data_IF_909948467506
#
_entry.id   IF_909948467506
#
_cell.length_a   1.000
_cell.length_b   1.000
_cell.length_c   1.000
_cell.angle_alpha   90.00
_cell.angle_beta   90.00
_cell.angle_gamma   90.00
#
_symmetry.space_group_name_H-M   'P 1'
#
loop_
_entity.id
_entity.type
_entity.pdbx_description
1 polymer ?
#
# COMPACT_ATOMS: atom_id res chain seq x y z
N UNK A 1 -39.72 -1.96 77.12
CA UNK A 1 -39.39 -3.50 77.34
C UNK A 1 -38.77 -3.57 76.04
N UNK A 2 -37.50 -3.41 76.27
CA UNK A 2 -36.64 -4.63 76.53
C UNK A 2 -36.17 -5.20 75.29
N UNK A 3 -34.74 -5.37 74.74
CA UNK A 3 -33.07 -5.27 75.06
C UNK A 3 -32.53 -5.66 73.87
N UNK A 4 -31.62 -5.19 73.00
CA UNK A 4 -30.57 -5.70 72.67
C UNK A 4 -29.55 -6.53 73.49
N UNK A 5 -28.90 -7.41 72.96
CA UNK A 5 -27.50 -7.61 72.95
C UNK A 5 -26.90 -7.86 71.52
N UNK A 6 -25.88 -6.75 71.61
CA UNK A 6 -24.25 -6.78 70.86
C UNK A 6 -23.10 -7.34 71.60
N UNK A 7 -23.09 -8.44 71.09
CA UNK A 7 -21.39 -9.08 71.54
C UNK A 7 -20.67 -9.64 70.35
N UNK A 8 -19.91 -9.46 69.22
CA UNK A 8 -18.09 -8.60 69.47
C UNK A 8 -17.61 -10.25 69.53
N UNK A 9 -16.70 -9.94 68.05
CA UNK A 9 -15.49 -10.47 67.85
C UNK A 9 -15.19 -12.16 67.37
N UNK A 10 -14.49 -12.07 66.67
CA UNK A 10 -12.84 -12.90 65.87
C UNK A 10 -12.44 -11.93 64.62
N UNK A 11 -11.65 -11.10 64.24
CA UNK A 11 -10.90 -11.67 62.82
C UNK A 11 -10.11 -12.05 63.27
N UNK A 12 -9.71 -13.32 62.49
CA UNK A 12 -8.20 -14.07 62.68
C UNK A 12 -8.61 -15.34 61.74
N UNK A 13 -8.48 -15.01 60.46
CA UNK A 13 -7.53 -15.64 59.59
C UNK A 13 -7.68 -15.40 57.99
N UNK A 14 -7.33 -14.04 57.33
CA UNK A 14 -7.23 -13.94 55.78
C UNK A 14 -5.58 -14.26 56.00
N UNK A 15 -5.41 -15.13 55.67
CA UNK A 15 -3.40 -15.17 55.67
C UNK A 15 -3.42 -15.02 54.03
N UNK A 16 -2.67 -13.94 53.80
CA UNK A 16 -2.31 -13.27 52.23
C UNK A 16 -1.72 -14.58 51.58
N UNK A 17 -2.68 -14.31 50.32
CA UNK A 17 -2.19 -15.22 49.48
C UNK A 17 -1.29 -14.34 48.54
N UNK A 18 -0.53 -14.12 47.83
CA UNK A 18 0.27 -13.10 47.24
C UNK A 18 0.21 -14.35 45.38
N UNK A 19 -0.78 -13.84 45.03
CA UNK A 19 -0.79 -14.22 43.05
C UNK A 19 0.07 -13.21 42.48
N UNK A 20 0.83 -14.40 42.16
CA UNK A 20 2.02 -13.61 40.91
C UNK A 20 1.54 -14.36 39.46
N UNK A 21 1.22 -12.78 38.70
CA UNK A 21 0.38 -13.10 37.71
C UNK A 21 1.44 -13.07 36.37
N UNK A 22 2.29 -13.40 35.76
CA UNK A 22 3.46 -13.54 35.10
C UNK A 22 2.60 -13.23 33.52
N UNK A 23 2.63 -12.06 33.08
CA UNK A 23 2.92 -11.32 31.96
C UNK A 23 3.42 -11.68 31.13
N UNK A 24 3.31 -12.19 29.67
CA UNK A 24 4.33 -12.26 28.44
C UNK A 24 3.27 -10.44 27.72
N UNK A 25 4.45 -9.85 27.96
CA UNK A 25 4.36 -8.60 27.06
C UNK A 25 4.91 -8.47 25.43
N UNK A 26 4.12 -9.05 25.00
CA UNK A 26 3.88 -8.77 23.24
C UNK A 26 3.73 -7.39 23.19
N UNK A 27 4.68 -6.79 22.93
CA UNK A 27 4.59 -5.25 22.11
C UNK A 27 3.20 -5.18 21.60
N UNK A 28 2.15 -3.84 21.58
CA UNK A 28 1.65 -3.41 20.92
C UNK A 28 1.98 -3.27 19.06
N UNK A 29 2.89 -3.18 18.65
CA UNK A 29 4.12 -3.00 18.11
C UNK A 29 3.94 -4.58 17.34
N UNK A 30 4.21 -5.51 17.81
CA UNK A 30 4.23 -6.84 17.44
C UNK A 30 3.02 -7.03 17.28
N UNK A 31 2.31 -6.93 18.08
CA UNK A 31 0.57 -7.23 17.95
C UNK A 31 -0.24 -6.65 16.41
N UNK A 32 0.46 -5.31 16.28
CA UNK A 32 -0.11 -4.57 14.96
C UNK A 32 0.36 -5.60 13.51
N UNK A 33 1.76 -5.92 13.76
CA UNK A 33 2.51 -6.12 12.80
C UNK A 33 1.58 -7.86 11.76
N UNK A 34 1.17 -8.22 13.28
CA UNK A 34 0.36 -9.84 13.13
C UNK A 34 -1.11 -9.64 12.80
N UNK A 35 -1.81 -8.74 13.12
CA UNK A 35 -3.31 -8.40 12.66
C UNK A 35 -3.83 -7.74 11.18
N UNK A 36 -2.35 -7.43 10.25
CA UNK A 36 -2.64 -6.51 8.92
C UNK A 36 -3.00 -8.09 8.10
N UNK A 37 -2.76 -9.29 8.48
CA UNK A 37 -3.65 -10.13 7.57
C UNK A 37 -4.32 -11.23 8.23
N UNK A 38 -5.55 -10.63 8.40
CA UNK A 38 -6.69 -11.96 8.95
C UNK A 38 -6.90 -12.70 7.86
N UNK A 39 -7.05 -13.58 7.23
CA UNK A 39 -7.23 -14.53 5.69
C UNK A 39 -7.82 -15.61 6.97
N UNK A 40 -9.16 -15.86 7.27
CA UNK A 40 -9.72 -16.95 7.75
C UNK A 40 -9.34 -18.57 7.46
N UNK A 41 -8.38 -18.66 8.30
CA UNK A 41 -7.91 -20.47 8.67
C UNK A 41 -6.65 -20.78 8.78
N UNK A 42 -5.69 -19.39 9.26
CA UNK A 42 -4.67 -19.50 10.16
C UNK A 42 -4.63 -20.52 11.16
N UNK A 43 -3.40 -21.27 11.38
CA UNK A 43 -3.70 -21.93 12.82
C UNK A 43 -3.50 -21.28 13.99
N UNK A 44 -3.27 -19.81 14.46
CA UNK A 44 -2.99 -18.79 14.92
C UNK A 44 -4.56 -18.59 15.52
N UNK A 45 -5.12 -18.64 14.54
CA UNK A 45 -6.91 -18.60 15.42
C UNK A 45 -7.20 -19.46 16.28
N UNK A 46 -6.51 -20.57 16.73
CA UNK A 46 -6.83 -21.27 18.31
C UNK A 46 -5.70 -20.72 19.32
N UNK A 47 -4.81 -19.77 18.92
CA UNK A 47 -4.18 -19.56 20.18
C UNK A 47 -4.79 -18.38 21.10
N UNK A 48 -5.47 -18.85 21.83
CA UNK A 48 -6.34 -18.43 23.13
C UNK A 48 -5.80 -16.73 24.20
N UNK A 49 -4.16 -16.81 23.56
CA UNK A 49 -3.46 -16.25 24.69
C UNK A 49 -3.67 -16.89 26.19
N UNK A 50 -4.32 -17.83 26.28
CA UNK A 50 -4.40 -18.13 28.21
C UNK A 50 -3.16 -17.86 29.01
N UNK A 51 -3.50 -17.49 29.84
CA UNK A 51 -2.43 -17.13 30.88
C UNK A 51 -2.27 -18.53 31.28
N UNK A 52 -1.41 -18.57 31.75
CA UNK A 52 -1.07 -19.99 32.48
C UNK A 52 -0.20 -19.24 34.23
N UNK A 53 -1.66 -19.63 35.27
CA UNK A 53 -1.28 -19.39 36.56
C UNK A 53 -0.53 -20.24 37.27
N UNK A 54 0.63 -20.04 37.71
CA UNK A 54 1.59 -20.97 38.55
C UNK A 54 1.51 -20.55 39.98
N UNK A 55 0.48 -21.77 40.55
CA UNK A 55 0.18 -21.51 42.01
C UNK A 55 1.84 -22.25 42.69
N UNK A 56 2.87 -21.82 43.21
CA UNK A 56 3.69 -22.38 44.33
C UNK A 56 3.18 -22.36 45.34
N UNK A 57 3.11 -22.78 46.26
CA UNK A 57 2.74 -23.94 47.38
C UNK A 57 4.05 -23.09 48.12
N UNK A 58 3.56 -22.37 49.48
CA UNK A 58 4.57 -21.83 50.12
C UNK A 58 5.31 -22.48 50.95
N UNK A 59 6.73 -22.78 50.94
CA UNK A 59 7.02 -23.73 51.56
C UNK A 59 6.46 -23.99 52.98
N UNK A 60 5.85 -24.79 53.61
CA UNK A 60 5.75 -25.40 54.34
C UNK A 60 6.73 -24.70 55.67
N UNK A 61 6.22 -23.53 55.99
CA UNK A 61 7.28 -22.92 57.48
C UNK A 61 6.64 -24.11 58.32
N UNK A 62 8.10 -25.06 58.84
CA UNK A 62 7.48 -25.81 59.70
C UNK A 62 8.08 -24.65 61.45
N UNK A 63 7.01 -24.22 61.64
CA UNK A 63 6.65 -23.16 62.58
C UNK A 63 5.24 -24.31 63.19
N UNK A 64 5.76 -24.45 64.39
CA UNK A 64 5.07 -25.40 65.37
C UNK A 64 3.78 -24.68 66.01
N UNK A 65 3.35 -25.30 64.96
CA UNK A 65 1.49 -25.52 66.55
C UNK A 65 0.75 -25.79 66.05
N UNK A 66 0.03 -27.15 66.18
CA UNK A 66 -1.72 -27.27 66.22
C UNK A 66 -1.54 -28.51 65.19
N UNK A 67 -0.93 -29.73 64.64
CA UNK A 67 -1.13 -30.17 63.77
C UNK A 67 -0.93 -32.33 64.49
N UNK A 68 -1.85 -32.84 64.91
CA UNK A 68 -1.87 -34.26 65.54
C UNK A 68 -1.49 -34.99 64.12
N UNK A 69 -0.65 -35.41 63.41
CA UNK A 69 -0.14 -35.87 62.84
C UNK A 69 0.55 -35.41 61.62
N UNK A 70 1.80 -35.13 62.48
CA UNK A 70 3.09 -34.96 61.02
C UNK A 70 3.19 -36.86 60.40
N UNK A 71 3.35 -36.15 59.50
CA UNK A 71 3.54 -37.31 57.98
C UNK A 71 5.45 -37.13 58.83
N UNK A 72 5.53 -38.22 59.77
CA UNK A 72 7.03 -38.94 59.20
C UNK A 72 7.31 -39.99 58.55
N UNK A 73 7.99 -38.95 57.18
CA UNK A 73 8.40 -39.90 56.45
C UNK A 73 10.40 -40.02 57.16
N UNK A 74 9.80 -41.47 57.45
CA UNK A 74 10.88 -42.28 57.74
C UNK A 74 12.47 -41.92 57.46
N UNK A 75 13.07 -40.97 57.92
CA UNK A 75 14.05 -39.98 57.63
C UNK A 75 15.34 -41.25 57.69
N UNK A 76 15.54 -42.29 56.79
CA UNK A 76 17.12 -42.11 56.37
C UNK A 76 18.11 -41.91 55.51
N UNK A 77 18.65 -40.72 56.05
CA UNK A 77 18.48 -39.10 56.96
C UNK A 77 18.87 -38.22 56.38
N UNK A 78 17.57 -37.27 56.57
CA UNK A 78 17.12 -35.84 56.30
C UNK A 78 18.27 -35.30 57.05
N UNK A 79 19.07 -35.72 57.96
CA UNK A 79 19.57 -35.30 59.14
C UNK A 79 21.03 -36.35 59.22
N UNK A 80 21.54 -36.52 58.50
CA UNK A 80 22.86 -37.50 58.62
C UNK A 80 24.05 -36.56 59.17
N UNK A 81 23.64 -35.03 58.14
CA UNK A 81 25.14 -34.69 58.29
C UNK A 81 25.36 -33.36 59.61
N UNK A 82 23.95 -34.20 60.26
CA UNK A 82 23.83 -32.55 62.03
C UNK A 82 24.17 -33.69 62.89
N UNK A 83 24.08 -35.22 62.83
CA UNK A 83 23.89 -36.19 64.31
C UNK A 83 25.20 -35.80 65.29
N UNK A 84 24.71 -34.93 66.08
CA UNK A 84 26.27 -35.17 67.64
C UNK A 84 25.10 -36.00 68.55
N UNK A 85 26.01 -36.89 69.65
CA UNK A 85 25.74 -37.35 70.62
C UNK A 85 25.05 -35.69 71.11
N UNK A 86 24.53 -36.44 72.43
CA UNK A 86 23.92 -35.14 73.30
C UNK A 86 24.87 -34.25 73.67
N UNK A 87 24.97 -33.06 73.81
CA UNK A 87 25.39 -31.91 73.90
C UNK A 87 26.13 -31.68 75.90
N UNK A 88 24.87 -32.78 76.44
CA UNK A 88 25.86 -33.17 77.96
C UNK A 88 26.45 -33.84 78.47
N UNK A 89 27.43 -34.85 77.26
CA UNK A 89 28.27 -35.79 77.28
C UNK A 89 29.71 -35.65 78.02
N UNK A 90 29.99 -35.85 79.32
CA UNK A 90 31.11 -35.74 80.58
C UNK A 90 31.75 -36.54 80.12
N UNK A 91 33.01 -36.34 79.47
CA UNK A 91 34.20 -37.37 79.33
C UNK A 91 35.49 -37.20 80.55
N UNK A 92 35.80 -38.27 80.90
CA UNK A 92 37.18 -38.31 81.96
C UNK A 92 38.37 -38.15 80.91
N UNK A 93 39.22 -37.31 80.81
CA UNK A 93 40.56 -37.17 80.11
C UNK A 93 41.22 -38.52 80.80
N UNK A 94 42.53 -38.92 80.09
CA UNK A 94 43.73 -40.10 80.58
C UNK A 94 44.31 -39.12 81.85
N UNK A 95 44.41 -38.03 82.50
CA UNK A 95 44.82 -37.46 83.51
C UNK A 95 43.85 -37.81 84.63
N UNK A 96 42.63 -37.80 84.96
CA UNK A 96 41.69 -38.14 85.56
C UNK A 96 40.56 -36.74 85.97
N UNK A 97 40.54 -36.01 85.14
CA UNK A 97 39.49 -35.06 85.04
C UNK A 97 38.66 -34.79 84.13
N UNK A 98 37.34 -34.68 84.62
CA UNK A 98 36.27 -34.41 83.73
C UNK A 98 35.83 -33.18 83.10
N UNK A 99 35.86 -33.29 82.01
CA UNK A 99 35.86 -32.43 80.89
C UNK A 99 34.56 -32.16 80.15
N UNK A 100 33.91 -31.50 79.55
CA UNK A 100 31.98 -31.08 78.97
C UNK A 100 32.67 -31.31 77.64
N UNK A 101 32.24 -32.02 76.78
CA UNK A 101 32.51 -32.13 75.33
C UNK A 101 31.51 -31.66 74.66
N UNK A 102 32.60 -30.31 73.64
CA UNK A 102 32.47 -29.65 72.71
C UNK A 102 31.47 -29.97 71.62
N UNK A 103 30.41 -29.76 71.19
CA UNK A 103 30.03 -29.86 69.80
C UNK A 103 30.48 -30.61 68.35
N UNK A 104 32.08 -30.21 68.36
CA UNK A 104 32.55 -30.59 67.18
C UNK A 104 33.22 -31.84 67.59
N UNK A 105 33.40 -32.13 68.88
CA UNK A 105 33.67 -33.47 69.20
C UNK A 105 32.97 -34.36 69.30
N UNK A 106 31.62 -33.98 69.40
CA UNK A 106 30.07 -35.23 69.64
C UNK A 106 29.71 -35.43 68.38
N UNK A 107 30.24 -35.02 66.94
CA UNK A 107 29.65 -34.96 65.84
C UNK A 107 30.03 -36.64 65.09
N UNK A 108 28.57 -37.40 65.03
CA UNK A 108 28.91 -38.76 64.62
C UNK A 108 29.08 -38.79 63.28
N UNK A 109 30.20 -40.36 63.34
CA UNK A 109 30.50 -40.42 62.00
C UNK A 109 29.15 -39.97 60.42
N UNK A 110 29.53 -39.15 59.29
CA UNK A 110 28.19 -39.35 58.33
C UNK A 110 27.93 -40.73 58.24
N UNK A 111 26.86 -40.59 57.96
CA UNK A 111 25.84 -42.10 57.73
C UNK A 111 26.21 -42.25 56.52
N UNK A 112 26.80 -43.70 56.31
CA UNK A 112 27.15 -44.67 54.92
C UNK A 112 25.75 -44.32 53.90
N UNK A 113 26.31 -44.12 52.66
CA UNK A 113 25.18 -43.77 51.65
C UNK A 113 25.12 -44.86 50.91
N UNK A 114 23.68 -45.21 51.22
CA UNK A 114 22.59 -45.92 50.39
C UNK A 114 23.01 -46.57 49.16
N UNK A 115 23.64 -48.02 49.03
CA UNK A 115 24.36 -48.69 48.13
C UNK A 115 23.07 -48.77 46.77
N UNK A 116 22.16 -48.46 47.36
CA UNK A 116 20.96 -48.62 46.01
C UNK A 116 21.02 -47.10 45.25
N UNK A 117 21.81 -46.09 45.89
CA UNK A 117 21.94 -44.72 45.63
C UNK A 117 23.16 -44.77 44.27
N UNK A 118 24.13 -45.00 45.38
CA UNK A 118 25.37 -45.94 44.43
C UNK A 118 25.20 -46.47 43.30
N UNK A 119 24.56 -47.19 43.13
CA UNK A 119 23.94 -48.03 41.99
C UNK A 119 23.66 -46.68 40.70
N UNK A 120 22.25 -46.19 41.22
CA UNK A 120 21.54 -45.18 39.96
C UNK A 120 22.71 -44.10 39.91
N UNK A 121 23.70 -43.60 41.06
CA UNK A 121 24.31 -42.45 40.59
C UNK A 121 25.91 -43.16 39.72
N UNK A 122 26.14 -44.21 39.85
CA UNK A 122 27.09 -45.00 38.91
C UNK A 122 26.32 -45.10 37.40
N UNK A 123 25.22 -45.56 37.35
CA UNK A 123 24.54 -45.84 36.13
C UNK A 123 24.38 -44.57 35.46
N UNK A 124 23.79 -43.49 36.27
CA UNK A 124 24.00 -41.85 35.49
C UNK A 124 25.20 -41.23 34.92
N UNK A 125 26.34 -41.70 35.45
CA UNK A 125 27.34 -41.19 34.90
C UNK A 125 28.20 -42.12 33.83
N UNK A 126 27.74 -43.63 33.62
CA UNK A 126 27.63 -44.40 32.84
C UNK A 126 27.46 -44.36 32.02
N UNK A 127 26.16 -43.51 31.72
CA UNK A 127 25.33 -43.64 30.25
C UNK A 127 25.34 -42.22 30.19
N UNK A 128 25.65 -41.18 30.87
CA UNK A 128 26.29 -39.65 30.34
C UNK A 128 27.42 -39.82 29.64
N UNK A 129 28.22 -40.92 29.82
CA UNK A 129 29.73 -41.28 29.30
C UNK A 129 30.00 -41.76 28.30
N UNK A 130 28.52 -42.50 28.23
CA UNK A 130 28.44 -43.21 27.03
C UNK A 130 27.70 -42.40 25.59
N UNK A 131 26.69 -41.78 26.27
CA UNK A 131 26.08 -40.86 25.00
C UNK A 131 26.79 -39.37 25.11
N UNK A 132 28.53 -39.24 25.53
CA UNK A 132 28.91 -37.79 25.59
C UNK A 132 27.99 -36.82 25.58
N UNK A 133 27.10 -36.86 26.41
CA UNK A 133 26.13 -35.70 26.98
C UNK A 133 26.32 -34.33 27.96
N UNK A 134 26.54 -33.25 27.64
CA UNK A 134 26.82 -32.07 28.08
C UNK A 134 26.01 -31.92 29.16
N UNK A 135 27.06 -31.39 29.93
CA UNK A 135 26.55 -30.90 31.47
C UNK A 135 25.93 -30.03 31.68
N UNK A 136 25.79 -29.10 30.77
CA UNK A 136 25.70 -27.63 31.14
C UNK A 136 24.25 -27.61 29.78
N UNK A 137 23.24 -26.59 30.26
CA UNK A 137 21.96 -26.49 29.22
C UNK A 137 20.88 -27.63 28.95
N UNK A 138 20.09 -27.26 28.52
CA UNK A 138 18.96 -27.95 28.15
C UNK A 138 18.88 -29.44 27.10
N UNK A 139 18.89 -30.38 27.59
CA UNK A 139 19.32 -31.73 26.72
C UNK A 139 18.42 -32.79 26.83
N UNK A 140 17.48 -32.76 25.56
CA UNK A 140 16.50 -33.72 25.67
C UNK A 140 17.18 -35.73 25.65
N UNK A 141 18.39 -36.13 25.82
CA UNK A 141 19.07 -37.16 26.30
C UNK A 141 19.68 -37.03 27.23
N UNK A 142 19.81 -35.86 28.02
CA UNK A 142 20.14 -35.85 29.22
C UNK A 142 18.28 -35.81 30.42
N UNK A 143 17.80 -35.64 29.87
CA UNK A 143 16.27 -35.71 30.45
C UNK A 143 16.00 -37.04 30.40
N UNK A 144 15.77 -38.18 28.75
CA UNK A 144 15.78 -39.61 28.72
C UNK A 144 16.67 -40.05 30.02
N UNK A 145 17.58 -40.31 30.06
CA UNK A 145 19.02 -40.43 31.17
C UNK A 145 18.54 -40.14 32.53
N UNK A 146 17.87 -39.10 32.74
CA UNK A 146 17.21 -39.43 34.42
C UNK A 146 15.51 -40.08 34.35
N UNK A 147 15.21 -40.07 33.19
CA UNK A 147 13.56 -40.56 33.15
C UNK A 147 13.66 -41.96 33.68
N UNK A 148 14.93 -42.38 32.94
CA UNK A 148 14.61 -43.85 32.82
C UNK A 148 15.20 -44.35 34.63
N UNK A 149 16.09 -43.57 34.76
CA UNK A 149 16.65 -43.84 36.01
C UNK A 149 15.75 -43.37 37.70
N UNK A 150 15.01 -42.68 37.34
CA UNK A 150 13.68 -42.06 38.06
C UNK A 150 12.75 -43.31 37.76
N UNK A 151 12.44 -43.72 36.80
CA UNK A 151 11.67 -45.14 36.62
C UNK A 151 11.96 -46.63 37.50
N UNK A 152 13.36 -46.80 37.23
CA UNK A 152 13.79 -47.67 37.98
C UNK A 152 13.91 -47.15 39.78
N UNK A 153 14.22 -46.18 40.23
CA UNK A 153 14.31 -45.63 41.62
C UNK A 153 12.61 -46.04 41.93
N UNK A 154 11.87 -45.45 41.18
CA UNK A 154 10.16 -45.55 42.05
C UNK A 154 9.86 -47.05 41.70
N UNK A 155 10.29 -47.84 40.95
CA UNK A 155 10.12 -49.23 40.84
C UNK A 155 10.84 -50.38 42.22
N UNK A 156 11.61 -49.22 42.68
CA UNK A 156 12.38 -49.86 43.38
C UNK A 156 11.46 -49.55 45.01
N UNK A 157 11.35 -48.71 45.44
CA UNK A 157 10.59 -47.82 45.92
C UNK A 157 9.19 -48.49 46.54
N UNK A 158 8.98 -48.97 48.09
CA UNK A 158 7.81 -50.14 47.84
C UNK A 158 6.96 -49.14 48.53
N UNK A 159 6.86 -47.99 49.60
CA UNK A 159 6.40 -47.23 50.13
C UNK A 159 5.45 -45.81 49.56
N UNK A 160 7.19 -45.39 48.95
CA UNK A 160 6.27 -43.87 48.18
C UNK A 160 6.50 -44.04 46.48
N UNK A 161 6.48 -44.99 45.87
CA UNK A 161 6.73 -45.62 44.85
C UNK A 161 5.30 -45.10 43.97
N UNK A 162 4.10 -45.19 44.89
CA UNK A 162 3.11 -45.04 43.70
C UNK A 162 2.54 -43.35 43.77
N UNK A 163 2.82 -42.79 44.74
CA UNK A 163 3.05 -41.16 44.56
C UNK A 163 3.93 -40.86 43.84
N UNK A 164 5.36 -41.51 43.86
CA UNK A 164 6.39 -40.66 42.77
C UNK A 164 5.96 -41.16 41.19
N UNK A 165 5.30 -42.08 40.82
CA UNK A 165 4.99 -42.34 39.54
C UNK A 165 3.97 -41.71 39.27
N UNK A 166 2.88 -41.27 40.41
CA UNK A 166 2.15 -40.31 39.93
C UNK A 166 2.80 -38.97 39.42
N UNK A 167 3.47 -38.15 40.10
CA UNK A 167 4.46 -37.04 40.15
C UNK A 167 4.99 -37.36 38.77
N UNK A 168 5.70 -38.04 38.64
CA UNK A 168 6.38 -38.44 36.77
C UNK A 168 5.32 -38.32 36.09
N UNK A 169 4.10 -39.01 36.11
CA UNK A 169 2.89 -38.95 34.94
C UNK A 169 2.45 -37.66 34.78
N UNK A 170 2.12 -36.80 35.82
CA UNK A 170 1.65 -35.50 35.47
C UNK A 170 3.60 -34.71 34.88
N UNK A 171 4.20 -34.92 35.48
CA UNK A 171 5.25 -33.55 34.68
C UNK A 171 5.51 -34.60 33.16
N UNK A 172 5.63 -35.93 32.92
CA UNK A 172 5.56 -36.60 31.58
C UNK A 172 4.24 -35.67 30.67
N UNK A 173 3.08 -36.18 30.82
CA UNK A 173 2.11 -35.61 30.29
C UNK A 173 1.79 -34.23 30.17
N UNK A 174 2.11 -33.16 30.59
CA UNK A 174 2.40 -31.74 30.41
C UNK A 174 3.94 -31.59 29.35
N UNK A 175 5.24 -32.31 29.44
CA UNK A 175 6.02 -32.34 28.92
C UNK A 175 5.49 -32.82 26.97
N UNK A 176 4.56 -34.12 27.54
CA UNK A 176 3.99 -34.63 25.79
C UNK A 176 2.81 -33.36 25.15
N UNK A 177 2.82 -32.49 26.19
CA UNK A 177 1.58 -31.39 25.62
C UNK A 177 2.26 -30.11 25.28
N UNK A 178 3.64 -29.75 25.97
CA UNK A 178 4.13 -28.53 25.19
C UNK A 178 5.03 -29.51 23.95
N UNK A 179 5.17 -30.31 23.62
CA UNK A 179 6.09 -31.15 22.94
C UNK A 179 5.03 -30.61 21.38
N UNK A 180 3.33 -31.12 21.80
CA UNK A 180 2.22 -31.47 20.76
C UNK A 180 2.17 -29.64 20.30
N UNK A 181 1.94 -28.39 21.42
CA UNK A 181 2.26 -27.31 21.21
C UNK A 181 3.27 -27.00 20.07
N UNK A 182 4.69 -27.11 20.74
CA UNK A 182 5.73 -27.20 19.57
C UNK A 182 5.65 -27.36 17.68
N UNK A 183 5.16 -28.83 17.93
CA UNK A 183 4.77 -29.17 16.50
C UNK A 183 3.68 -28.45 15.75
N UNK A 184 2.46 -27.91 16.71
CA UNK A 184 1.48 -27.24 16.07
C UNK A 184 1.97 -25.59 15.24
N UNK A 185 3.63 -25.29 16.14
CA UNK A 185 3.88 -23.51 15.52
C UNK A 185 4.92 -24.07 14.46
N UNK A 186 5.45 -25.43 14.58
CA UNK A 186 5.94 -25.49 12.88
C UNK A 186 5.88 -24.97 11.74
N UNK A 187 4.47 -25.33 11.42
CA UNK A 187 3.61 -25.52 10.17
C UNK A 187 3.21 -23.36 10.42
N UNK A 188 3.34 -23.05 11.12
CA UNK A 188 3.00 -20.90 11.53
C UNK A 188 4.41 -20.90 10.65
N UNK A 189 5.86 -21.50 11.57
CA UNK A 189 6.75 -20.67 11.15
C UNK A 189 7.64 -20.84 9.42
N UNK A 190 7.23 -22.08 9.29
CA UNK A 190 7.15 -22.36 7.44
C UNK A 190 6.26 -21.35 6.28
N UNK A 191 5.12 -20.98 7.02
CA UNK A 191 4.39 -20.35 6.54
C UNK A 191 4.71 -19.04 6.54
N UNK A 192 4.81 -18.59 7.61
CA UNK A 192 5.98 -16.89 8.18
C UNK A 192 6.48 -16.72 6.94
N UNK A 193 7.71 -17.68 7.26
CA UNK A 193 9.27 -17.69 6.18
C UNK A 193 8.57 -17.61 4.58
N UNK A 194 7.46 -18.35 3.91
CA UNK A 194 6.70 -18.08 2.77
C UNK A 194 6.30 -16.77 2.46
N UNK A 195 5.77 -16.18 3.40
CA UNK A 195 5.25 -15.13 3.25
C UNK A 195 6.00 -13.84 3.54
N UNK A 196 7.12 -13.80 4.03
CA UNK A 196 8.24 -13.16 4.21
C UNK A 196 8.92 -13.08 2.46
N UNK A 197 9.42 -14.22 2.06
CA UNK A 197 9.98 -14.77 0.95
C UNK A 197 9.30 -13.88 -0.53
N UNK A 198 7.51 -14.37 -0.59
CA UNK A 198 6.61 -13.07 -0.72
C UNK A 198 6.58 -11.83 -0.99
N UNK A 199 7.05 -11.42 0.09
CA UNK A 199 6.52 -9.28 0.33
C UNK A 199 8.05 -9.40 -0.07
N UNK A 200 9.37 -9.37 -0.03
CA UNK A 200 10.26 -8.86 -0.25
C UNK A 200 10.63 -9.43 -2.01
N UNK A 201 10.23 -10.49 -2.67
CA UNK A 201 9.65 -10.70 -3.84
C UNK A 201 8.79 -9.52 -4.58
N UNK A 202 7.80 -9.15 -3.90
CA UNK A 202 6.76 -8.09 -4.22
C UNK A 202 7.57 -6.66 -4.76
N UNK A 203 8.32 -6.60 -3.26
CA UNK A 203 8.96 -4.97 -3.22
C UNK A 203 9.61 -5.25 -4.18
N UNK A 204 10.83 -6.34 -4.31
CA UNK A 204 11.90 -6.02 -5.65
C UNK A 204 11.42 -5.58 -6.58
N UNK A 205 9.85 -6.77 -7.29
CA UNK A 205 9.42 -6.39 -8.20
C UNK A 205 9.03 -4.82 -8.92
N UNK A 206 8.24 -4.18 -7.45
CA UNK A 206 8.04 -2.57 -7.41
C UNK A 206 8.91 -1.84 -7.94
N UNK A 207 10.08 -2.27 -7.31
CA UNK A 207 11.07 -1.39 -7.20
C UNK A 207 11.98 -1.55 -8.70
N UNK A 208 12.01 -3.06 -9.56
CA UNK A 208 12.29 -3.05 -10.39
C UNK A 208 11.44 -2.26 -11.51
N UNK A 209 10.37 -2.25 -11.47
CA UNK A 209 9.22 -1.05 -12.55
C UNK A 209 9.73 -0.37 -12.34
N UNK A 210 9.41 0.44 -11.01
CA UNK A 210 9.75 1.60 -11.06
C UNK A 210 11.01 2.28 -11.67
N UNK A 211 12.16 1.65 -11.23
CA UNK A 211 13.43 1.96 -11.92
C UNK A 211 13.51 1.94 -13.09
N UNK A 212 12.35 0.89 -14.21
CA UNK A 212 12.65 1.05 -15.70
C UNK A 212 11.85 2.30 -16.11
N UNK A 213 10.89 2.52 -15.34
CA UNK A 213 9.67 3.93 -15.57
C UNK A 213 10.84 5.34 -15.24
N UNK A 214 11.71 4.89 -14.06
CA UNK A 214 12.79 6.28 -13.85
C UNK A 214 13.60 6.53 -14.85
N UNK A 215 14.30 5.30 -15.34
CA UNK A 215 15.09 5.11 -16.73
C UNK A 215 14.32 6.10 -18.06
N UNK A 216 12.85 5.44 -18.24
CA UNK A 216 12.55 5.77 -19.58
C UNK A 216 12.34 7.35 -19.51
N UNK A 217 11.57 8.00 -18.39
CA UNK A 217 11.27 9.49 -17.59
C UNK A 217 12.96 10.17 -18.01
N UNK A 218 13.57 9.41 -17.52
CA UNK A 218 14.74 10.17 -17.68
C UNK A 218 15.12 10.51 -18.87
N UNK A 219 15.55 9.47 -19.89
CA UNK A 219 15.77 9.44 -21.46
C UNK A 219 14.59 10.58 -22.46
N UNK A 220 13.36 10.18 -21.54
CA UNK A 220 12.27 11.23 -22.53
C UNK A 220 12.31 13.16 -22.05
N UNK A 221 13.11 13.51 -20.80
CA UNK A 221 13.20 14.30 -20.38
C UNK A 221 14.73 14.63 -20.75
N UNK A 222 15.71 14.01 -21.51
CA UNK A 222 16.98 14.78 -22.31
C UNK A 222 16.49 14.93 -23.35
N UNK A 223 15.66 14.33 -23.89
CA UNK A 223 15.53 14.24 -25.09
C UNK A 223 14.58 15.53 -25.76
N UNK A 224 13.41 15.82 -25.14
CA UNK A 224 12.58 17.20 -24.55
C UNK A 224 13.60 17.89 -24.56
N UNK A 225 14.56 18.30 -23.48
CA UNK A 225 15.45 19.28 -23.53
C UNK A 225 16.31 19.62 -24.74
N UNK A 226 17.10 18.69 -25.63
CA UNK A 226 17.61 18.67 -26.56
C UNK A 226 16.82 19.73 -27.94
N UNK A 227 14.87 18.98 -27.78
CA UNK A 227 14.76 19.50 -28.60
C UNK A 227 14.18 21.21 -28.48
N UNK A 228 14.05 20.88 -26.95
CA UNK A 228 13.66 22.68 -26.48
C UNK A 228 15.38 23.68 -26.85
N UNK A 229 16.02 23.00 -26.97
CA UNK A 229 17.60 23.33 -27.14
C UNK A 229 17.57 23.94 -28.82
N UNK A 230 17.50 23.22 -29.45
CA UNK A 230 17.26 23.59 -31.34
C UNK A 230 16.42 24.20 -31.33
N UNK A 231 14.91 24.27 -30.80
CA UNK A 231 13.67 25.19 -31.37
C UNK A 231 14.49 26.70 -31.28
N UNK A 232 14.78 26.63 -29.23
CA UNK A 232 15.19 27.81 -29.00
C UNK A 232 16.47 28.80 -30.11
N UNK A 233 17.13 27.40 -30.91
CA UNK A 233 18.00 28.18 -31.58
C UNK A 233 17.64 28.45 -32.65
N UNK A 234 16.78 27.62 -33.74
CA UNK A 234 16.19 28.61 -34.87
C UNK A 234 15.43 29.19 -34.61
N UNK A 235 14.59 29.67 -33.26
CA UNK A 235 13.91 30.36 -33.00
C UNK A 235 15.05 31.90 -33.24
N UNK A 236 16.10 31.88 -33.01
CA UNK A 236 17.48 33.02 -32.50
C UNK A 236 17.21 33.29 -34.07
N UNK A 237 17.96 32.11 -34.32
CA UNK A 237 18.41 32.04 -36.24
C UNK A 237 17.36 32.94 -37.17
N UNK A 238 15.95 32.93 -36.97
CA UNK A 238 15.25 33.34 -37.53
C UNK A 238 14.62 34.95 -37.31
N UNK A 239 15.22 35.39 -35.97
CA UNK A 239 14.69 36.81 -35.40
C UNK A 239 15.87 37.06 -35.88
N UNK A 240 17.40 37.01 -36.53
CA UNK A 240 18.24 37.53 -36.54
C UNK A 240 18.04 37.80 -38.49
N UNK A 241 17.38 36.80 -39.00
CA UNK A 241 16.95 36.78 -40.56
C UNK A 241 15.73 37.72 -40.70
N UNK A 242 15.00 38.01 -39.90
CA UNK A 242 14.15 38.64 -39.93
C UNK A 242 14.35 40.20 -39.45
N UNK A 243 15.63 40.84 -38.63
CA UNK A 243 15.83 41.58 -38.29
C UNK A 243 16.74 42.34 -39.36
N UNK A 244 17.66 41.23 -40.36
CA UNK A 244 18.54 41.55 -41.38
C UNK A 244 17.74 42.12 -42.57
N UNK A 245 16.53 41.17 -42.51
CA UNK A 245 15.48 41.58 -44.13
C UNK A 245 14.65 42.85 -43.58
N UNK A 246 14.32 43.16 -42.56
CA UNK A 246 13.72 44.62 -42.10
C UNK A 246 14.98 45.85 -42.46
N UNK A 247 15.66 45.76 -42.29
CA UNK A 247 17.31 46.53 -42.55
C UNK A 247 16.87 46.49 -43.63
N UNK A 248 16.99 45.33 -44.38
CA UNK A 248 17.33 45.64 -45.86
C UNK A 248 15.91 46.27 -46.90
N UNK A 249 14.60 46.28 -46.51
CA UNK A 249 13.73 47.03 -46.77
C UNK A 249 13.64 48.14 -45.97
N UNK A 250 13.98 48.65 -44.85
CA UNK A 250 14.34 49.98 -44.98
C UNK A 250 14.81 50.84 -45.84
N UNK A 251 16.40 50.37 -45.58
CA UNK A 251 16.90 50.73 -46.95
C UNK A 251 16.89 50.46 -48.11
N UNK A 252 16.28 50.00 -48.84
CA UNK A 252 15.02 50.23 -50.23
C UNK A 252 14.22 51.04 -50.03
N UNK A 253 13.19 51.26 -49.10
CA UNK A 253 12.26 51.99 -48.85
C UNK A 253 12.72 53.43 -48.64
N UNK A 254 14.32 53.73 -48.28
CA UNK A 254 15.29 54.83 -48.43
C UNK A 254 15.52 55.28 -49.86
N UNK A 255 16.15 54.55 -50.30
CA UNK A 255 16.14 54.48 -51.39
C UNK A 255 15.27 54.77 -52.82
N UNK A 256 14.29 54.11 -52.54
CA UNK A 256 12.64 54.67 -53.38
C UNK A 256 12.20 55.85 -52.92
N UNK A 257 12.21 56.73 -51.26
CA UNK A 257 12.32 57.51 -51.32
C UNK A 257 12.94 58.72 -52.00
N UNK A 258 14.38 58.57 -52.03
CA UNK A 258 15.46 59.66 -52.25
C UNK A 258 15.06 59.37 -54.22
N UNK A 259 14.79 58.70 -54.31
CA UNK A 259 14.41 58.61 -56.01
C UNK A 259 13.28 59.24 -56.37
N UNK A 260 12.37 58.99 -55.53
CA UNK A 260 11.13 59.66 -56.02
C UNK A 260 11.49 61.43 -55.59
N UNK A 261 12.14 61.22 -54.98
CA UNK A 261 12.32 63.18 -54.39
C UNK A 261 13.22 63.86 -55.36
N UNK A 262 14.13 62.77 -56.13
CA UNK A 262 14.90 63.14 -57.37
C UNK A 262 13.72 63.37 -58.41
N UNK A 263 12.32 62.47 -58.80
CA UNK A 263 12.14 62.64 -59.77
C UNK A 263 11.33 63.54 -59.68
N UNK A 264 10.91 64.48 -58.33
CA UNK A 264 9.84 65.40 -58.47
C UNK A 264 10.71 66.20 -58.20
N UNK A 265 11.68 66.66 -58.43
CA UNK A 265 12.52 67.73 -58.68
C UNK A 265 13.24 67.77 -59.98
N UNK A 266 13.74 66.79 -60.79
CA UNK A 266 13.38 66.67 -62.21
C UNK A 266 12.25 66.96 -62.78
N UNK A 267 11.32 66.77 -61.95
CA UNK A 267 9.50 66.94 -62.79
C UNK A 267 9.44 68.72 -62.72
N UNK A 268 9.81 69.30 -61.68
CA UNK A 268 9.82 70.45 -61.56
C UNK A 268 10.69 71.33 -62.01
N UNK A 269 12.10 71.15 -62.80
CA UNK A 269 12.81 71.59 -63.80
C UNK A 269 12.31 71.15 -64.99
N UNK A 270 11.74 70.27 -65.64
CA UNK A 270 11.02 69.77 -66.84
C UNK A 270 9.99 70.81 -66.82
N UNK A 271 8.99 70.95 -65.82
CA UNK A 271 8.16 71.97 -65.99
C UNK A 271 8.43 73.73 -66.32
N UNK A 272 9.46 73.91 -65.18
CA UNK A 272 10.48 75.17 -65.60
C UNK A 272 10.48 75.77 -67.45
N UNK A 273 11.73 74.77 -67.43
CA UNK A 273 11.90 74.70 -68.77
C UNK A 273 10.83 74.31 -69.79
N UNK A 274 9.55 74.05 -70.07
CA UNK A 274 8.50 73.53 -70.78
C UNK A 274 7.94 75.14 -70.74
N UNK A 275 7.35 75.73 -69.39
CA UNK A 275 6.79 76.80 -69.20
C UNK A 275 8.12 77.93 -69.90
N UNK A 276 9.13 77.83 -70.05
CA UNK A 276 9.84 78.96 -70.78
C UNK A 276 9.87 78.52 -72.07
N UNK A 277 9.84 77.12 -72.15
CA UNK A 277 9.95 76.34 -74.22
C UNK A 277 8.06 76.99 -74.10
N UNK A 278 7.37 76.96 -73.83
CA UNK A 278 5.65 77.51 -74.20
C UNK A 278 6.08 78.86 -73.75
N UNK A 279 6.55 79.93 -73.20
CA UNK A 279 6.71 81.01 -73.81
C UNK A 279 7.53 81.81 -75.19
N UNK A 280 8.29 80.67 -75.19
CA UNK A 280 8.96 80.89 -76.32
C UNK A 280 8.08 80.43 -77.61
N UNK A 281 7.47 79.62 -77.46
CA UNK A 281 6.54 78.91 -78.76
C UNK A 281 5.72 80.44 -78.46
N UNK A 282 5.07 80.65 -77.37
CA UNK A 282 3.72 81.55 -77.25
C UNK A 282 4.11 82.73 -78.21
N UNK A 283 5.69 83.43 -78.51
CA UNK A 283 6.11 84.45 -79.19
C UNK A 283 6.34 83.73 -80.42
N UNK A 284 6.43 82.44 -80.85
CA UNK A 284 6.46 81.60 -82.28
C UNK A 284 5.15 81.60 -82.83
N UNK A 285 3.86 81.26 -82.08
CA UNK A 285 2.89 81.19 -82.18
C UNK A 285 2.11 82.47 -82.52
N UNK A 286 2.48 83.43 -82.28
CA UNK A 286 2.10 84.65 -82.40
C UNK A 286 2.28 85.56 -83.93
N UNK A 287 3.21 84.14 -84.47
CA UNK A 287 3.69 84.55 -86.23
C UNK A 287 3.10 82.96 -87.13
N UNK A 288 2.54 82.20 -86.31
CA UNK A 288 1.61 81.11 -87.43
C UNK A 288 0.60 80.74 -86.96
N UNK A 289 -0.57 81.40 -87.50
CA UNK A 289 -1.79 80.62 -87.38
C UNK A 289 -2.14 80.12 -89.15
N UNK A 290 -2.66 78.65 -88.90
CA UNK A 290 -2.76 77.92 -89.74
C UNK A 290 -1.96 76.64 -90.04
N UNK A 291 -2.41 75.18 -89.83
CA UNK A 291 -2.30 74.19 -90.67
C UNK A 291 -3.14 72.91 -90.18
N UNK A 292 -3.83 72.81 -91.29
CA UNK A 292 -4.95 71.72 -91.04
C UNK A 292 -4.02 70.11 -91.09
N UNK A 293 -4.26 69.63 -90.45
CA UNK A 293 -3.68 67.95 -89.85
C UNK A 293 -3.29 67.43 -91.64
N UNK A 294 -1.77 67.15 -91.56
CA UNK A 294 -1.17 66.77 -92.87
C UNK A 294 -1.47 64.85 -92.49
N UNK A 295 -2.30 64.54 -93.88
CA UNK A 295 -2.39 62.63 -93.64
C UNK A 295 -0.99 61.69 -93.27
N UNK A 296 0.29 62.87 -93.33
CA UNK A 296 1.61 62.12 -92.79
C UNK A 296 1.55 61.78 -91.31
N UNK A 297 1.13 62.76 -90.57
CA UNK A 297 0.26 62.92 -88.99
C UNK A 297 -0.24 61.13 -88.60
N UNK A 298 -1.23 61.36 -89.36
CA UNK A 298 -2.24 60.01 -89.44
C UNK A 298 -1.38 58.33 -89.50
N UNK A 299 -0.58 58.64 -90.84
CA UNK A 299 0.53 57.65 -90.67
C UNK A 299 1.21 57.49 -90.14
N UNK A 300 2.22 58.15 -88.99
CA UNK A 300 3.63 58.75 -87.97
C UNK A 300 2.60 58.14 -86.85
N UNK A 301 1.20 58.04 -86.38
CA UNK A 301 0.51 57.66 -85.17
C UNK A 301 -0.01 56.78 -85.54
N UNK A 302 0.25 55.86 -86.49
CA UNK A 302 -0.44 54.35 -87.15
C UNK A 302 1.12 54.19 -86.39
N UNK A 303 1.90 54.50 -87.19
CA UNK A 303 3.00 53.81 -87.12
C UNK A 303 3.49 53.61 -85.15
N UNK A 304 3.23 54.64 -84.50
CA UNK A 304 3.58 54.36 -83.13
C UNK A 304 2.69 53.72 -82.27
N UNK A 305 1.53 53.72 -83.05
CA UNK A 305 0.94 52.63 -82.15
C UNK A 305 1.39 50.75 -82.47
N UNK A 306 1.51 50.98 -83.71
CA UNK A 306 1.90 49.77 -84.12
C UNK A 306 3.48 49.25 -83.29
N UNK A 307 4.14 50.14 -82.61
CA UNK A 307 5.19 50.21 -82.12
C UNK A 307 4.85 49.96 -80.44
N UNK A 308 3.76 50.82 -79.83
CA UNK A 308 3.74 50.83 -78.87
C UNK A 308 3.11 49.23 -78.03
N UNK A 309 2.29 48.42 -79.42
CA UNK A 309 1.88 47.01 -79.51
C UNK A 309 2.64 46.10 -79.33
N UNK A 310 4.02 46.55 -80.61
CA UNK A 310 5.24 45.48 -79.98
C UNK A 310 5.84 45.71 -78.53
N UNK A 311 5.91 47.28 -77.78
CA UNK A 311 6.27 47.48 -76.96
C UNK A 311 5.52 46.48 -75.70
N UNK A 312 3.98 46.61 -75.55
CA UNK A 312 3.27 45.78 -74.95
C UNK A 312 3.35 44.18 -75.27
N UNK A 313 3.70 43.76 -76.73
CA UNK A 313 3.62 42.57 -76.63
C UNK A 313 5.15 42.19 -76.80
N UNK A 314 6.21 42.80 -76.26
CA UNK A 314 7.26 42.29 -75.62
C UNK A 314 7.09 42.05 -74.36
N UNK A 315 6.89 43.29 -73.59
CA UNK A 315 6.60 43.44 -71.74
C UNK A 315 5.71 41.54 -71.36
N UNK A 316 4.52 42.06 -72.22
CA UNK A 316 4.34 40.13 -72.32
C UNK A 316 4.79 39.16 -72.30
N UNK A 317 5.33 38.71 -72.76
CA UNK A 317 6.42 38.06 -73.32
C UNK A 317 7.56 37.80 -71.94
N UNK A 318 8.07 39.03 -71.64
CA UNK A 318 8.93 39.07 -70.68
C UNK A 318 8.44 38.58 -69.62
N UNK A 319 7.11 39.42 -68.95
CA UNK A 319 6.14 38.97 -67.88
C UNK A 319 6.01 37.15 -67.91
N UNK A 320 5.51 36.51 -68.95
CA UNK A 320 5.02 35.15 -68.99
C UNK A 320 6.69 34.65 -68.47
N UNK A 321 7.80 35.08 -68.97
CA UNK A 321 8.65 34.17 -68.97
C UNK A 321 9.32 34.35 -67.57
N UNK A 322 9.04 35.99 -66.94
CA UNK A 322 9.56 36.11 -65.47
C UNK A 322 8.36 35.14 -64.72
N UNK A 323 7.20 34.79 -64.92
CA UNK A 323 6.22 34.10 -63.93
C UNK A 323 7.04 32.45 -64.19
N UNK A 324 7.38 31.92 -65.13
CA UNK A 324 7.56 31.07 -65.62
C UNK A 324 8.87 30.49 -64.94
N UNK A 325 9.59 31.78 -64.64
CA UNK A 325 10.84 31.56 -63.35
C UNK A 325 10.72 31.84 -62.23
N UNK A 326 9.78 32.45 -61.13
CA UNK A 326 9.47 33.00 -60.43
C UNK A 326 8.75 31.78 -59.76
N UNK A 327 7.88 31.02 -60.60
CA UNK A 327 7.20 29.73 -59.59
C UNK A 327 7.50 28.71 -60.54
N UNK A 328 8.67 27.56 -60.29
CA UNK A 328 8.48 26.16 -61.38
C UNK A 328 7.59 25.47 -60.63
N UNK A 329 7.30 24.88 -61.46
CA UNK A 329 5.94 24.21 -61.08
C UNK A 329 6.15 23.07 -60.41
N UNK A 330 7.51 22.67 -60.11
CA UNK A 330 7.66 21.10 -59.55
C UNK A 330 8.15 21.45 -58.02
N UNK A 331 8.55 23.25 -57.58
CA UNK A 331 8.30 23.52 -56.29
C UNK A 331 7.23 23.65 -55.50
N UNK A 332 6.19 23.91 -56.94
CA UNK A 332 4.92 23.87 -56.10
C UNK A 332 4.21 22.73 -56.23
N UNK A 333 4.35 21.96 -56.93
CA UNK A 333 4.35 20.32 -56.30
C UNK A 333 4.63 19.91 -55.17
N UNK A 334 6.36 20.24 -55.17
CA UNK A 334 6.95 19.67 -54.04
C UNK A 334 6.14 20.22 -52.42
N UNK A 335 6.00 21.48 -52.64
CA UNK A 335 5.07 21.97 -51.77
C UNK A 335 3.61 21.64 -51.36
N UNK A 336 2.98 21.41 -52.35
CA UNK A 336 1.87 20.87 -52.07
C UNK A 336 1.86 19.32 -51.63
N UNK A 337 2.60 18.52 -52.12
CA UNK A 337 2.76 16.77 -51.76
C UNK A 337 3.44 17.32 -49.65
N UNK A 338 4.06 17.79 -49.68
CA UNK A 338 4.61 18.38 -48.14
C UNK A 338 3.58 18.42 -47.45
N UNK A 339 2.85 19.27 -47.85
CA UNK A 339 1.58 20.08 -46.94
C UNK A 339 0.70 18.28 -47.21
N UNK A 340 0.44 18.05 -48.38
CA UNK A 340 -0.49 16.98 -48.03
C UNK A 340 0.08 15.76 -46.98
N UNK A 341 1.17 15.71 -47.01
CA UNK A 341 1.84 14.63 -45.84
C UNK A 341 1.92 15.47 -44.53
N UNK A 342 1.58 16.55 -44.62
CA UNK A 342 1.91 17.22 -42.87
C UNK A 342 0.63 16.80 -42.81
N UNK A 343 -0.81 17.29 -43.39
CA UNK A 343 -2.17 16.77 -43.30
C UNK A 343 -2.61 15.31 -42.57
N UNK A 344 -1.97 14.26 -43.89
CA UNK A 344 -2.16 12.71 -42.89
C UNK A 344 -1.04 12.53 -41.68
N UNK A 345 -0.44 13.42 -41.39
CA UNK A 345 0.60 13.40 -40.19
C UNK A 345 -0.62 13.97 -39.06
N UNK A 346 -1.10 15.21 -39.21
CA UNK A 346 -1.88 15.47 -38.36
C UNK A 346 -3.45 15.21 -38.06
N UNK A 347 -3.75 14.42 -39.16
CA UNK A 347 -5.16 13.54 -38.97
C UNK A 347 -4.57 12.52 -38.11
N UNK A 348 -3.58 11.67 -38.55
CA UNK A 348 -3.36 10.74 -37.38
C UNK A 348 -2.85 10.91 -35.92
N UNK A 349 -2.23 12.05 -36.13
CA UNK A 349 -2.19 12.33 -34.29
C UNK A 349 -3.36 13.19 -33.47
N UNK A 350 -4.58 13.34 -34.35
CA UNK A 350 -5.43 13.62 -34.26
C UNK A 350 -6.39 12.07 -33.68
N UNK A 351 -6.26 11.17 -34.57
CA UNK A 351 -7.17 10.34 -33.82
C UNK A 351 -6.04 9.46 -32.65
N UNK A 352 -5.13 9.55 -32.70
CA UNK A 352 -4.22 9.27 -31.78
C UNK A 352 -4.54 9.79 -30.36
N UNK A 353 -4.82 11.38 -30.57
CA UNK A 353 -5.04 11.94 -29.46
C UNK A 353 -6.62 11.53 -28.75
N UNK A 354 -7.73 11.29 -29.94
CA UNK A 354 -8.73 10.91 -29.18
C UNK A 354 -8.99 9.72 -28.98
N UNK A 355 -8.28 8.87 -29.25
CA UNK A 355 -8.17 7.48 -28.40
C UNK A 355 -7.25 7.26 -27.11
N UNK A 356 -6.67 7.89 -27.27
CA UNK A 356 -5.92 8.42 -25.77
C UNK A 356 -6.71 9.19 -24.72
N UNK A 357 -7.58 9.98 -25.13
CA UNK A 357 -8.56 10.88 -24.63
C UNK A 357 -9.72 9.48 -23.90
N UNK A 358 -10.17 9.18 -24.87
CA UNK A 358 -11.32 8.18 -24.93
C UNK A 358 -10.97 7.21 -23.65
N UNK A 359 -9.66 6.81 -23.32
CA UNK A 359 -9.13 5.66 -22.67
C UNK A 359 -8.95 6.40 -21.30
N UNK A 360 -8.54 7.84 -20.88
CA UNK A 360 -8.37 8.41 -19.69
C UNK A 360 -9.70 9.03 -19.63
N UNK A 361 -10.64 9.31 -19.74
CA UNK A 361 -12.08 8.95 -19.88
C UNK A 361 -12.80 8.30 -18.83
N UNK A 362 -12.68 6.52 -19.50
CA UNK A 362 -12.60 5.92 -19.44
C UNK A 362 -11.61 5.36 -17.55
N UNK A 363 -10.84 5.20 -17.41
CA UNK A 363 -10.07 5.37 -16.34
C UNK A 363 -10.45 6.12 -15.34
N UNK A 364 -11.02 7.28 -15.66
CA UNK A 364 -11.60 8.29 -14.52
C UNK A 364 -12.91 7.62 -14.63
N UNK A 365 -13.75 6.73 -14.74
CA UNK A 365 -14.75 6.35 -14.43
C UNK A 365 -14.76 5.62 -13.72
N UNK A 366 -13.63 4.89 -13.83
CA UNK A 366 -13.39 3.40 -13.06
C UNK A 366 -12.56 4.41 -11.00
N UNK A 367 -11.89 5.01 -11.81
CA UNK A 367 -11.53 6.24 -10.16
C UNK A 367 -12.92 6.43 -9.54
N UNK A 368 -13.70 6.90 -9.87
CA UNK A 368 -14.97 7.51 -9.64
C UNK A 368 -15.49 6.21 -8.79
N UNK A 369 -15.70 5.08 -9.61
CA UNK A 369 -16.57 3.90 -9.27
C UNK A 369 -15.60 3.53 -8.18
N UNK A 370 -14.26 3.54 -8.54
CA UNK A 370 -13.35 2.97 -7.11
C UNK A 370 -13.69 3.95 -6.14
N UNK A 371 -13.89 5.09 -5.86
CA UNK A 371 -14.37 6.32 -4.27
C UNK A 371 -15.37 5.83 -4.02
N UNK A 372 -16.68 5.18 -4.60
CA UNK A 372 -17.77 5.18 -4.17
C UNK A 372 -17.72 3.51 -3.66
N UNK A 373 -16.81 2.85 -3.87
CA UNK A 373 -17.06 1.61 -3.53
C UNK A 373 -16.06 1.60 -2.12
N UNK A 374 -14.78 2.49 -2.06
CA UNK A 374 -14.24 2.73 -0.76
C UNK A 374 -14.96 3.22 -0.13
N UNK A 375 -15.86 4.77 0.03
CA UNK A 375 -16.45 5.49 1.13
C UNK A 375 -18.06 4.41 1.18
N UNK A 376 -18.42 3.56 0.75
CA UNK A 376 -19.31 2.49 0.92
C UNK A 376 -18.88 1.64 2.12
N UNK A 377 -17.82 1.08 1.45
CA UNK A 377 -16.66 0.22 2.86
C UNK A 377 -16.73 0.93 4.01
N UNK A 378 -16.06 2.38 3.79
CA UNK A 378 -15.85 2.98 4.89
C UNK A 378 -17.12 3.08 5.86
N UNK A 379 -17.87 3.61 5.80
CA UNK A 379 -19.66 3.57 5.58
C UNK A 379 -19.96 2.40 6.71
N UNK A 380 -20.16 1.26 5.83
CA UNK A 380 -19.97 -0.23 6.44
C UNK A 380 -19.37 -0.56 7.71
N UNK A 381 -18.18 -0.43 7.59
CA UNK A 381 -17.15 -0.32 8.84
C UNK A 381 -17.55 0.65 9.92
N UNK A 382 -17.51 1.99 9.62
CA UNK A 382 -18.49 2.84 11.03
C UNK A 382 -19.63 2.54 11.32
N UNK A 383 -20.60 1.56 10.74
CA UNK A 383 -21.63 1.59 11.04
C UNK A 383 -21.71 0.19 11.93
N UNK A 384 -20.89 -1.16 11.08
CA UNK A 384 -20.69 -1.90 12.35
C UNK A 384 -20.22 -1.68 13.40
N UNK A 385 -19.05 -1.42 13.26
CA UNK A 385 -18.21 -1.27 14.61
C UNK A 385 -18.63 -0.48 15.75
N UNK A 386 -19.82 0.69 15.25
CA UNK A 386 -20.91 1.03 16.35
C UNK A 386 -22.42 0.56 16.71
N UNK A 387 -22.50 -0.74 15.72
CA UNK A 387 -23.45 -1.51 16.29
C UNK A 387 -22.93 -2.72 17.33
N UNK A 388 -21.59 -2.99 16.90
CA UNK A 388 -21.02 -4.14 17.51
C UNK A 388 -20.80 -3.53 19.44
N UNK A 389 -20.09 -1.93 19.10
CA UNK A 389 -20.08 -1.60 20.34
C UNK A 389 -21.17 -0.44 21.43
N UNK A 390 -22.35 -1.35 20.83
CA UNK A 390 -24.09 -1.09 21.32
C UNK A 390 -24.15 -1.89 22.57
N UNK A 391 -24.97 -1.49 23.11
CA UNK A 391 -25.73 -2.71 24.46
C UNK A 391 -26.49 -3.58 23.73
N UNK A 392 -26.10 -5.17 24.14
CA UNK A 392 -27.14 -6.09 23.68
C UNK A 392 -26.31 -7.26 23.40
N UNK A 393 -26.95 -8.19 22.85
CA UNK A 393 -26.67 -9.76 22.39
C UNK A 393 -25.73 -10.05 21.59
N UNK A 394 -24.54 -10.39 21.44
CA UNK A 394 -23.60 -10.48 20.67
C UNK A 394 -24.36 -11.10 19.11
N UNK A 395 -25.20 -12.27 19.32
CA UNK A 395 -25.92 -12.81 18.34
C UNK A 395 -27.14 -12.12 17.66
N UNK A 396 -27.67 -11.27 18.12
CA UNK A 396 -28.79 -10.37 17.41
C UNK A 396 -27.90 -9.25 16.85
N UNK A 397 -26.89 -8.91 17.67
CA UNK A 397 -26.15 -7.68 16.38
C UNK A 397 -25.69 -8.32 15.13
N UNK A 398 -24.88 -9.81 15.43
CA UNK A 398 -24.52 -10.11 14.32
C UNK A 398 -25.03 -10.26 12.90
N UNK A 399 -26.92 -11.08 13.66
CA UNK A 399 -27.43 -11.20 12.55
C UNK A 399 -28.17 -9.70 11.69
N UNK A 400 -28.42 -8.67 12.71
CA UNK A 400 -28.43 -7.06 12.50
C UNK A 400 -27.59 -6.45 11.29
N UNK A 401 -26.42 -6.69 11.49
CA UNK A 401 -25.43 -6.38 10.81
C UNK A 401 -25.34 -6.92 9.54
N UNK A 402 -25.53 -8.44 9.91
CA UNK A 402 -25.64 -9.21 8.44
C UNK A 402 -26.57 -8.88 7.71
N UNK A 403 -27.77 -8.28 8.04
CA UNK A 403 -29.54 -8.24 7.45
C UNK A 403 -29.09 -6.65 6.86
N UNK A 404 -28.51 -5.75 7.81
CA UNK A 404 -28.27 -4.95 6.94
C UNK A 404 -27.13 -4.16 6.12
N UNK A 405 -26.29 -5.26 5.86
CA UNK A 405 -25.20 -5.07 4.77
C UNK A 405 -26.13 -5.81 3.55
N UNK A 406 -26.59 -6.86 3.82
CA UNK A 406 -27.75 -6.78 2.46
C UNK A 406 -28.60 -5.96 1.95
N UNK A 407 -29.12 -5.28 3.23
CA UNK A 407 -30.15 -4.32 2.23
C UNK A 407 -29.63 -3.02 1.55
N UNK A 408 -28.14 -2.84 2.04
CA UNK A 408 -27.17 -1.77 1.93
C UNK A 408 -26.52 -1.74 0.37
N UNK A 409 -26.53 -3.44 -0.03
CA UNK A 409 -25.67 -3.91 -1.24
C UNK A 409 -27.00 -3.81 -2.02
N UNK A 410 -28.62 -4.10 -1.93
CA UNK A 410 -29.55 -3.80 -2.80
C UNK A 410 -29.43 -2.52 -3.07
N UNK A 411 -29.60 -1.53 -2.24
CA UNK A 411 -29.70 -0.17 -2.21
C UNK A 411 -28.92 0.60 -3.17
N UNK A 412 -27.55 0.29 -3.17
CA UNK A 412 -26.58 0.48 -3.76
C UNK A 412 -26.75 0.40 -5.42
N UNK A 413 -27.17 -0.75 -5.08
CA UNK A 413 -27.77 -1.22 -6.71
C UNK A 413 -28.68 -0.75 -7.47
N UNK A 414 -29.57 -0.25 -6.76
CA UNK A 414 -30.76 0.36 -7.30
C UNK A 414 -30.80 1.99 -7.06
N UNK A 415 -29.93 2.93 -6.01
CA UNK A 415 -30.17 4.29 -6.19
C UNK A 415 -28.60 4.92 -6.37
N UNK A 416 -28.71 6.32 -7.09
CA UNK A 416 -27.66 6.75 -6.75
C UNK A 416 -27.24 6.93 -5.44
N UNK A 417 -25.61 7.42 -5.30
CA UNK A 417 -24.99 7.23 -4.02
C UNK A 417 -25.22 8.20 -3.21
N UNK A 418 -25.56 9.62 -3.34
CA UNK A 418 -26.21 10.41 -2.72
C UNK A 418 -27.11 10.45 -1.88
N UNK A 419 -27.97 9.93 -2.80
CA UNK A 419 -29.44 9.08 -1.65
C UNK A 419 -28.92 7.91 -0.65
N UNK A 420 -28.35 7.01 -1.08
CA UNK A 420 -27.95 5.68 -0.23
C UNK A 420 -26.91 6.46 0.99
N UNK A 421 -25.63 7.74 0.96
CA UNK A 421 -26.09 8.33 1.87
C UNK A 421 -26.27 9.18 2.84
N UNK A 422 -27.65 9.88 2.30
CA UNK A 422 -28.26 10.60 3.52
C UNK A 422 -29.48 9.07 4.47
N UNK A 423 -29.69 8.04 2.89
CA UNK A 423 -30.38 7.23 4.16
C UNK A 423 -29.37 6.19 5.15
N UNK A 424 -28.15 6.46 4.87
CA UNK A 424 -27.32 5.77 5.92
C UNK A 424 -26.92 6.69 6.93
N UNK A 425 -26.53 8.09 6.76
CA UNK A 425 -27.09 8.70 8.04
C UNK A 425 -28.09 8.94 8.45
N UNK A 426 -29.62 9.03 8.16
CA UNK A 426 -30.41 9.22 9.13
C UNK A 426 -30.69 7.65 9.90
N UNK A 427 -30.63 6.42 9.08
CA UNK A 427 -30.01 5.25 9.86
C UNK A 427 -29.14 5.46 11.22
N UNK A 428 -28.04 5.83 10.84
CA UNK A 428 -26.92 6.12 12.08
C UNK A 428 -27.62 7.37 13.01
N UNK A 429 -28.19 8.41 12.64
CA UNK A 429 -28.93 9.13 13.59
C UNK A 429 -30.20 8.65 14.31
N UNK A 430 -30.63 7.47 13.87
CA UNK A 430 -31.62 6.78 14.37
C UNK A 430 -31.41 5.72 15.46
N UNK A 431 -30.10 5.06 15.54
CA UNK A 431 -29.13 4.46 16.47
C UNK A 431 -28.75 5.08 17.30
N UNK A 432 -28.31 6.35 17.33
CA UNK A 432 -27.81 7.34 18.07
C UNK A 432 -28.78 7.75 19.27
N UNK A 433 -30.23 7.62 18.76
CA UNK A 433 -31.11 7.58 20.01
C UNK A 433 -31.61 6.76 20.83
N UNK A 434 -31.11 5.17 20.19
CA UNK A 434 -31.41 4.13 21.32
C UNK A 434 -32.40 3.54 20.89
N UNK A 435 -32.80 3.44 19.96
CA UNK A 435 -33.63 2.36 19.10
C UNK A 435 -33.09 1.21 17.96
N UNK A 436 -32.66 -0.13 18.61
CA UNK A 436 -32.08 -0.61 17.83
C UNK A 436 -33.30 -1.14 17.13
N UNK A 437 -33.70 -1.25 15.61
CA UNK A 437 -34.43 -1.62 14.94
C UNK A 437 -34.72 -2.90 15.35
N UNK A 438 -35.71 -3.57 14.94
CA UNK A 438 -36.19 -5.06 15.72
C UNK A 438 -36.49 -5.11 14.32
N UNK A 439 -35.36 -6.69 14.25
CA UNK A 439 -35.03 -7.05 13.23
C UNK A 439 -36.99 -7.96 13.06
N UNK A 440 -37.76 -7.64 12.18
CA UNK A 440 -39.00 -8.07 11.75
C UNK A 440 -38.42 -9.02 10.70
N UNK A 441 -37.99 -10.55 11.10
CA UNK A 441 -37.93 -11.48 10.24
C UNK A 441 -38.85 -11.85 9.08
N UNK A 442 -39.01 -11.41 7.96
CA UNK A 442 -40.10 -11.09 6.76
C UNK A 442 -40.10 -12.96 6.73
N UNK A 443 -41.36 -13.21 7.32
CA UNK A 443 -42.09 -14.44 7.36
C UNK A 443 -41.79 -14.68 5.49
N UNK A 444 -41.32 -16.01 5.25
CA UNK A 444 -41.28 -16.45 3.50
C UNK A 444 -42.41 -16.06 3.39
N UNK A 445 -43.10 -15.44 2.70
CA UNK A 445 -44.63 -15.85 1.41
C UNK A 445 -44.22 -17.49 0.86
N UNK A 446 -45.65 -18.06 0.96
CA UNK A 446 -45.45 -19.03 0.11
C UNK A 446 -44.90 -19.09 -1.36
N UNK A 447 -44.50 -19.90 -2.05
CA UNK A 447 -44.23 -19.65 -3.38
C UNK A 447 -45.30 -20.07 -3.78
N UNK A 448 -46.60 -19.73 -4.63
CA UNK A 448 -47.18 -20.12 -5.20
C UNK A 448 -46.40 -20.79 -6.39
N UNK A 449 -47.46 -22.19 -6.66
CA UNK A 449 -46.29 -23.27 -7.66
C UNK A 449 -46.94 -23.03 -8.52
N UNK A 450 -47.39 -22.17 -9.84
CA UNK A 450 -48.08 -21.75 -11.17
C UNK A 450 -47.61 -23.12 -11.85
N UNK A 451 -48.81 -23.82 -12.03
CA UNK A 451 -48.11 -25.14 -13.19
C UNK A 451 -48.51 -24.39 -14.22
N UNK A 452 -47.51 -24.76 -15.16
CA UNK A 452 -47.47 -24.53 -16.87
C UNK A 452 -48.61 -25.44 -17.45
N UNK A 453 -49.46 -24.45 -18.28
CA UNK A 453 -50.70 -25.57 -18.74
C UNK A 453 -50.14 -25.05 -20.21
N UNK A 454 -49.93 -25.98 -21.41
CA UNK A 454 -49.91 -25.75 -22.83
C UNK A 454 -51.08 -25.11 -23.41
N UNK A 455 -50.54 -24.08 -24.18
CA UNK A 455 -51.83 -23.69 -25.18
C UNK A 455 -51.20 -22.14 -25.95
N UNK A 456 -50.67 -23.04 -26.90
CA UNK A 456 -51.49 -22.28 -28.91
C UNK A 456 -51.14 -20.85 -28.87
N UNK A 457 -50.55 -20.38 -29.68
CA UNK A 457 -50.86 -19.27 -30.65
C UNK A 457 -49.94 -18.02 -30.09
N UNK A 458 -49.81 -16.79 -31.22
CA UNK A 458 -49.41 -16.97 -32.47
C UNK A 458 -48.68 -16.14 -32.87
N UNK A 459 -47.46 -16.37 -33.86
CA UNK A 459 -47.22 -15.11 -34.38
C UNK A 459 -47.28 -13.58 -34.72
N UNK A 460 -46.97 -12.56 -34.52
CA UNK A 460 -46.63 -11.55 -35.56
C UNK A 460 -45.50 -10.46 -35.24
N UNK A 461 -44.58 -10.92 -36.45
CA UNK A 461 -43.31 -10.15 -36.73
C UNK A 461 -44.40 -8.92 -37.00
N UNK A 462 -43.51 -7.33 -36.53
CA UNK A 462 -42.90 -6.42 -37.38
C UNK A 462 -41.77 -5.83 -37.50
N UNK A 463 -41.23 -5.73 -38.49
CA UNK A 463 -40.03 -5.05 -38.66
C UNK A 463 -40.23 -3.44 -38.68
N UNK A 464 -39.35 -2.80 -38.33
CA UNK A 464 -39.17 -1.41 -38.58
C UNK A 464 -37.87 -1.08 -39.08
N UNK A 465 -37.54 -0.56 -40.17
CA UNK A 465 -36.56 0.14 -41.45
C UNK A 465 -35.88 1.10 -40.66
N UNK A 466 -34.44 1.03 -40.90
CA UNK A 466 -33.61 2.30 -41.32
C UNK A 466 -34.05 3.27 -41.37
N UNK A 467 -34.02 4.33 -41.86
CA UNK A 467 -33.60 5.72 -43.30
C UNK A 467 -34.75 6.96 -42.63
N UNK A 468 -34.10 8.10 -41.83
CA UNK A 468 -33.49 9.25 -43.04
C UNK A 468 -32.88 10.01 -42.07
#
# INVERSE_FOLDING_TARGET
MEENPIKTETDENKENKREFICRYLISEDTKNKVLIKRSKGMPMDKYSGKYETYYFPRAFGLNSSGVKNRLTIDAWPAHAGSRSRATNQIYVSPEGHLIHQSAEKSKLPPVKKPRFLEILEARVNKEKAKFHVPENGPSPLRLQIYREIFTIFIQTCVYYGPLLARIKAEYESYLEHVQDQLKMLQPIRELLWTVSQECENRVSNMRRRENKDIRKLKMEKKALLSQIAHLHEDGKSLTCEVEHLTEELEKKAEEWRTESDGRKLLVSEVNELTSRLKEMESLARAEVIDDSEDPVKLRLALDQAHKAINRLQTQVIQYEAQYEAQVPRVKYEEVRQKLDSQVEETTRLREELESTQSRYDLLQEHCVTLNTYRDLYYIQVTYATRVLGSKGEPLQKLDFVTSMLNKWRRLAADKPWADVQRLVADEMTRLESGQLPISVRASRAPRHRTTVADGLGVRESIHKTEGS
#
